data_IF_577572207228
#
_entry.id   IF_577572207228
#
_cell.length_a   1.000
_cell.length_b   1.000
_cell.length_c   1.000
_cell.angle_alpha   90.00
_cell.angle_beta   90.00
_cell.angle_gamma   90.00
#
_symmetry.space_group_name_H-M   'P 1'
#
loop_
_entity.id
_entity.type
_entity.pdbx_description
1 polymer ?
#
# COMPACT_ATOMS: atom_id res chain seq x y z
N UNK A 1 47.57 -16.52 -52.57
CA UNK A 1 46.28 -17.08 -52.78
C UNK A 1 45.97 -16.83 -54.30
N UNK A 2 45.02 -17.37 -54.60
CA UNK A 2 44.51 -17.64 -55.78
C UNK A 2 43.15 -16.87 -56.43
N UNK A 3 43.40 -16.49 -57.85
CA UNK A 3 42.59 -15.59 -58.02
C UNK A 3 40.58 -16.19 -57.73
N UNK A 4 40.80 -17.13 -57.33
CA UNK A 4 39.31 -18.04 -56.68
C UNK A 4 39.10 -17.76 -55.89
N UNK A 5 40.04 -17.34 -54.80
CA UNK A 5 40.11 -17.72 -53.69
C UNK A 5 39.83 -16.20 -52.66
N UNK A 6 40.37 -15.04 -53.77
CA UNK A 6 40.35 -13.69 -53.12
C UNK A 6 38.91 -13.01 -54.43
N UNK A 7 38.28 -13.94 -55.01
CA UNK A 7 36.90 -13.48 -55.45
C UNK A 7 35.70 -13.94 -54.48
N UNK A 8 35.84 -15.33 -53.93
CA UNK A 8 35.08 -15.80 -53.04
C UNK A 8 35.09 -15.27 -51.65
N UNK A 9 36.22 -14.42 -51.30
CA UNK A 9 36.67 -13.95 -50.02
C UNK A 9 35.89 -12.25 -50.08
N UNK A 10 36.42 -11.79 -51.00
CA UNK A 10 34.82 -10.33 -51.64
C UNK A 10 33.51 -10.80 -52.07
N UNK A 11 33.31 -11.72 -52.47
CA UNK A 11 31.96 -11.77 -52.25
C UNK A 11 31.11 -12.26 -51.00
N UNK A 12 32.22 -12.93 -49.96
CA UNK A 12 31.56 -12.93 -48.73
C UNK A 12 31.55 -11.82 -47.68
N UNK A 13 32.63 -11.05 -48.19
CA UNK A 13 32.64 -9.84 -47.33
C UNK A 13 31.41 -8.79 -47.75
N UNK A 14 31.11 -8.87 -49.49
CA UNK A 14 29.87 -7.96 -49.84
C UNK A 14 28.69 -8.69 -49.22
N UNK A 15 28.56 -10.28 -49.52
CA UNK A 15 27.17 -10.65 -48.61
C UNK A 15 27.26 -10.35 -46.89
N UNK A 16 27.90 -10.27 -45.82
CA UNK A 16 28.21 -9.94 -45.13
C UNK A 16 27.65 -8.40 -44.67
N UNK A 17 28.18 -7.09 -45.87
CA UNK A 17 27.44 -5.95 -45.84
C UNK A 17 26.43 -5.50 -46.04
N UNK A 18 25.11 -6.78 -46.83
CA UNK A 18 23.83 -6.72 -47.39
C UNK A 18 22.93 -7.28 -46.38
N UNK A 19 23.61 -7.32 -44.88
CA UNK A 19 22.50 -7.43 -43.60
C UNK A 19 21.75 -6.42 -43.44
N UNK A 20 20.81 -6.16 -43.85
CA UNK A 20 19.69 -5.50 -44.01
C UNK A 20 19.52 -5.18 -42.17
N UNK A 21 19.85 -4.77 -41.59
CA UNK A 21 18.98 -4.56 -39.96
C UNK A 21 17.28 -4.09 -40.43
N UNK A 22 16.18 -4.65 -40.53
CA UNK A 22 15.04 -4.22 -40.34
C UNK A 22 15.03 -3.38 -39.09
N UNK A 23 14.84 -1.81 -39.39
CA UNK A 23 14.76 -1.04 -38.44
C UNK A 23 13.30 -0.64 -38.11
N UNK A 24 12.81 -1.45 -37.31
CA UNK A 24 11.18 -1.02 -37.07
C UNK A 24 11.12 -0.03 -36.08
N UNK A 25 10.74 0.88 -37.40
CA UNK A 25 10.07 2.46 -36.06
C UNK A 25 8.29 2.25 -36.36
N UNK A 26 8.03 2.91 -34.89
CA UNK A 26 6.94 2.63 -34.91
C UNK A 26 5.65 3.82 -35.25
N UNK A 27 5.13 3.08 -36.23
CA UNK A 27 5.11 4.57 -37.28
C UNK A 27 3.21 5.29 -36.53
N UNK A 28 2.61 4.13 -36.02
CA UNK A 28 1.28 4.60 -35.14
C UNK A 28 1.51 4.16 -33.91
N UNK A 29 0.17 5.18 -33.02
CA UNK A 29 -0.45 4.06 -31.99
C UNK A 29 -1.54 4.60 -31.89
N UNK A 30 -2.72 3.93 -32.09
CA UNK A 30 -4.19 3.87 -31.92
C UNK A 30 -4.64 3.85 -30.83
N UNK A 31 -5.74 4.80 -30.02
CA UNK A 31 -5.70 4.32 -28.71
C UNK A 31 -7.85 4.85 -28.56
N UNK A 32 -8.54 3.74 -28.05
CA UNK A 32 -10.04 4.22 -27.50
C UNK A 32 -9.73 4.18 -26.13
N UNK A 33 -10.10 4.78 -25.85
CA UNK A 33 -11.26 4.79 -24.45
C UNK A 33 -12.63 3.56 -24.24
N UNK A 34 -12.21 2.35 -23.95
CA UNK A 34 -13.42 1.51 -23.48
C UNK A 34 -13.76 1.91 -22.23
N UNK A 35 -14.98 2.96 -22.03
CA UNK A 35 -15.61 3.47 -21.15
C UNK A 35 -16.19 1.51 -20.20
N UNK A 36 -15.80 1.29 -19.23
CA UNK A 36 -16.52 0.41 -18.33
C UNK A 36 -17.64 1.26 -17.50
N UNK A 37 -19.03 0.97 -18.23
CA UNK A 37 -19.91 1.52 -17.50
C UNK A 37 -21.37 0.44 -16.77
N UNK A 38 -22.33 0.42 -16.86
CA UNK A 38 -23.50 -0.12 -16.38
C UNK A 38 -24.07 -0.48 -17.34
N UNK A 39 -23.85 -0.12 -18.90
CA UNK A 39 -24.01 -0.63 -20.34
C UNK A 39 -23.82 -2.03 -20.82
N UNK A 40 -22.89 -2.38 -20.20
CA UNK A 40 -22.32 -4.13 -20.04
C UNK A 40 -23.17 -5.01 -19.46
N UNK A 41 -23.68 -4.37 -18.20
CA UNK A 41 -24.42 -4.83 -17.24
C UNK A 41 -25.96 -5.75 -18.08
N UNK A 42 -26.60 -5.12 -18.59
CA UNK A 42 -27.62 -5.16 -19.69
C UNK A 42 -27.36 -6.11 -20.33
N UNK A 43 -26.86 -6.67 -20.84
CA UNK A 43 -26.19 -8.37 -21.61
C UNK A 43 -25.62 -8.81 -21.32
N UNK A 44 -25.17 -9.30 -20.08
CA UNK A 44 -23.82 -10.55 -19.89
C UNK A 44 -23.88 -11.55 -20.95
N UNK A 45 -22.42 -11.66 -21.47
CA UNK A 45 -22.18 -12.80 -21.94
C UNK A 45 -22.55 -14.12 -21.35
N UNK A 46 -23.27 -14.93 -21.79
CA UNK A 46 -24.13 -15.87 -21.05
C UNK A 46 -22.30 -17.02 -20.99
N UNK A 47 -21.83 -16.92 -21.88
CA UNK A 47 -20.98 -18.53 -21.87
C UNK A 47 -19.68 -17.99 -20.90
N UNK A 48 -19.65 -16.46 -20.49
CA UNK A 48 -18.51 -15.90 -19.75
C UNK A 48 -19.17 -16.11 -18.19
N UNK A 49 -20.50 -16.09 -18.25
CA UNK A 49 -21.06 -16.12 -16.87
C UNK A 49 -21.04 -17.56 -16.78
N UNK A 50 -21.39 -18.52 -17.45
CA UNK A 50 -21.68 -20.06 -17.22
C UNK A 50 -19.97 -20.37 -16.56
N UNK A 51 -18.99 -20.18 -17.37
CA UNK A 51 -17.61 -19.95 -16.59
C UNK A 51 -17.20 -19.28 -15.60
N UNK A 52 -17.71 -18.89 -15.49
CA UNK A 52 -17.27 -17.63 -13.87
C UNK A 52 -18.19 -18.32 -12.93
N UNK A 53 -19.21 -18.96 -12.81
CA UNK A 53 -20.00 -19.29 -11.80
C UNK A 53 -19.43 -20.48 -11.15
N UNK A 54 -19.44 -21.04 -11.68
CA UNK A 54 -18.03 -21.95 -10.15
C UNK A 54 -16.89 -21.27 -9.67
N UNK A 55 -16.50 -20.57 -9.91
CA UNK A 55 -15.32 -19.98 -9.08
C UNK A 55 -15.80 -18.78 -8.34
N UNK A 56 -17.24 -17.87 -8.79
CA UNK A 56 -17.79 -17.15 -8.07
C UNK A 56 -18.53 -17.70 -6.79
N UNK A 57 -19.23 -18.91 -6.80
CA UNK A 57 -19.04 -19.48 -5.55
C UNK A 57 -17.99 -19.91 -4.64
N UNK A 58 -17.26 -19.96 -5.33
CA UNK A 58 -15.95 -20.76 -4.35
C UNK A 58 -15.65 -19.26 -3.76
N UNK A 59 -15.27 -18.03 -4.38
CA UNK A 59 -14.92 -16.90 -3.67
C UNK A 59 -15.97 -16.32 -2.95
N UNK A 60 -17.49 -16.35 -3.12
CA UNK A 60 -18.18 -15.74 -2.46
C UNK A 60 -18.23 -16.41 -0.97
N UNK A 61 -18.31 -17.90 -1.32
CA UNK A 61 -18.24 -18.49 0.25
C UNK A 61 -17.01 -18.17 1.13
N UNK A 62 -15.83 -17.94 0.50
CA UNK A 62 -14.98 -17.21 1.20
C UNK A 62 -14.88 -16.25 2.24
N UNK A 63 -15.48 -15.10 0.96
CA UNK A 63 -15.18 -13.42 1.31
C UNK A 63 -16.68 -13.25 2.15
N UNK A 64 -17.84 -13.75 2.42
CA UNK A 64 -18.97 -13.90 2.74
C UNK A 64 -19.27 -13.38 4.23
N UNK A 65 -18.20 -14.07 5.47
CA UNK A 65 -18.39 -14.21 6.80
C UNK A 65 -17.76 -13.16 7.14
N UNK A 66 -19.14 -12.48 8.14
CA UNK A 66 -18.50 -11.52 8.66
C UNK A 66 -17.75 -11.41 10.43
N UNK A 67 -16.58 -10.50 9.78
CA UNK A 67 -15.27 -10.19 10.86
C UNK A 67 -15.89 -9.34 11.83
N UNK A 68 -16.53 -8.14 12.14
CA UNK A 68 -16.84 -7.25 12.32
C UNK A 68 -17.80 -6.34 12.08
N UNK A 69 -17.89 -5.41 12.44
CA UNK A 69 -19.16 -4.29 12.13
C UNK A 69 -18.56 -2.99 12.29
N UNK A 70 -18.76 -1.60 11.11
CA UNK A 70 -18.57 -0.49 11.53
C UNK A 70 -19.34 0.49 11.48
N UNK A 71 -18.99 1.49 12.57
CA UNK A 71 -20.18 2.29 12.79
C UNK A 71 -20.87 3.46 12.19
N UNK A 72 -19.67 3.74 10.80
CA UNK A 72 -20.00 4.92 9.77
C UNK A 72 -18.93 4.31 8.49
N UNK A 73 -19.22 5.15 7.56
CA UNK A 73 -18.69 4.83 6.36
C UNK A 73 -17.24 5.47 6.72
N UNK A 74 -16.30 4.65 6.23
CA UNK A 74 -14.71 5.50 6.06
C UNK A 74 -14.10 5.07 4.97
N UNK A 75 -13.64 5.78 4.49
CA UNK A 75 -12.96 5.92 2.89
C UNK A 75 -11.71 6.48 3.85
N UNK A 76 -10.28 6.38 3.07
CA UNK A 76 -9.24 7.46 2.93
C UNK A 76 -9.14 8.09 1.96
N UNK A 77 -8.76 9.38 2.47
CA UNK A 77 -8.56 10.53 1.81
C UNK A 77 -7.25 11.22 2.89
N UNK A 78 -6.17 12.10 1.92
CA UNK A 78 -5.35 12.62 2.83
C UNK A 78 -5.60 14.11 2.72
N UNK A 79 -5.29 15.13 3.35
CA UNK A 79 -3.97 14.12 4.34
C UNK A 79 -4.07 13.46 5.41
N UNK A 80 -5.41 13.32 6.09
CA UNK A 80 -5.57 12.22 6.77
C UNK A 80 -7.36 12.05 6.61
N UNK A 81 -8.00 10.43 7.47
CA UNK A 81 -8.87 10.18 7.50
C UNK A 81 -9.17 9.22 8.20
N UNK A 82 -10.42 9.04 8.21
CA UNK A 82 -11.41 7.80 9.65
C UNK A 82 -10.09 6.54 9.49
N UNK A 83 -10.51 5.93 8.07
CA UNK A 83 -9.86 4.70 7.69
C UNK A 83 -8.48 4.72 7.52
N UNK A 84 -7.67 5.72 7.24
CA UNK A 84 -6.19 6.02 7.15
C UNK A 84 -5.95 5.96 9.30
N UNK A 85 -6.77 6.70 9.77
CA UNK A 85 -6.13 6.55 11.45
C UNK A 85 -6.32 5.05 11.83
N UNK A 86 -7.80 4.75 11.23
CA UNK A 86 -8.00 2.70 11.87
C UNK A 86 -6.73 2.09 11.97
N UNK A 87 -6.46 2.48 10.12
CA UNK A 87 -5.00 1.25 9.85
C UNK A 87 -4.00 1.46 10.39
N UNK A 88 -3.45 2.94 10.56
CA UNK A 88 -1.95 2.59 11.14
C UNK A 88 -2.12 2.59 12.43
N UNK A 89 -3.15 2.83 13.52
CA UNK A 89 -3.47 1.99 14.88
C UNK A 89 -3.54 0.67 15.00
N UNK A 90 -4.35 -0.17 13.96
CA UNK A 90 -4.75 -1.04 13.59
C UNK A 90 -2.89 -2.03 13.88
N UNK A 91 -2.11 -1.19 13.31
CA UNK A 91 -0.20 -1.58 12.86
C UNK A 91 -0.08 -1.23 14.71
N UNK A 92 -0.22 -0.39 15.55
CA UNK A 92 0.50 -0.42 16.47
C UNK A 92 -0.22 -1.44 17.62
N UNK A 93 -1.36 -1.96 17.59
CA UNK A 93 -2.20 -2.75 18.31
C UNK A 93 -1.49 -4.28 17.88
N UNK A 94 -1.61 -4.53 16.31
CA UNK A 94 -0.81 -5.40 15.87
C UNK A 94 0.17 -5.92 16.69
N UNK A 95 1.41 -4.91 16.97
CA UNK A 95 2.43 -5.12 17.76
C UNK A 95 2.44 -6.25 19.11
N UNK A 96 1.27 -6.19 19.75
CA UNK A 96 0.88 -7.36 20.78
C UNK A 96 1.49 -8.63 20.26
N UNK A 97 1.14 -8.62 19.23
CA UNK A 97 1.27 -10.63 18.73
C UNK A 97 2.65 -10.63 18.43
N UNK A 98 3.85 -9.94 18.26
CA UNK A 98 4.91 -9.69 18.05
C UNK A 98 5.76 -9.63 19.30
N UNK A 99 5.52 -9.57 20.39
CA UNK A 99 6.69 -8.94 21.52
C UNK A 99 6.52 -7.43 21.33
N UNK A 100 6.43 -6.45 20.31
CA UNK A 100 6.82 -5.42 20.03
C UNK A 100 5.79 -4.24 20.44
N UNK A 101 6.21 -2.86 21.29
CA UNK A 101 5.67 -1.87 21.61
C UNK A 101 6.35 -1.06 20.70
N UNK A 102 5.91 -0.79 20.12
CA UNK A 102 5.71 0.69 18.90
C UNK A 102 5.59 1.77 19.11
N UNK A 103 6.65 3.19 19.29
CA UNK A 103 6.34 4.14 19.53
C UNK A 103 5.14 4.99 18.45
N UNK A 104 5.32 4.65 17.31
CA UNK A 104 3.88 5.09 16.40
C UNK A 104 4.30 3.95 15.36
N UNK A 105 3.18 4.13 14.60
CA UNK A 105 2.92 3.63 13.10
C UNK A 105 2.77 4.39 11.78
N UNK A 106 3.16 3.80 10.34
CA UNK A 106 3.06 4.08 9.42
C UNK A 106 2.07 3.40 8.58
N UNK A 107 1.45 3.53 8.02
CA UNK A 107 0.66 3.04 6.79
C UNK A 107 0.14 3.89 5.59
N UNK A 108 0.93 3.19 4.04
CA UNK A 108 1.02 4.67 2.93
C UNK A 108 -0.88 4.46 2.65
N UNK A 109 -0.98 5.15 1.96
CA UNK A 109 -2.64 6.17 1.67
C UNK A 109 -2.77 5.25 0.22
N UNK A 110 -2.21 4.95 -0.46
CA UNK A 110 -2.22 4.47 -1.70
C UNK A 110 -2.27 2.79 -1.93
N UNK A 111 -2.10 2.05 -0.30
CA UNK A 111 -2.59 0.91 0.07
C UNK A 111 -3.72 0.82 0.21
N UNK A 112 -4.16 1.43 0.34
CA UNK A 112 -6.13 1.69 0.84
C UNK A 112 -6.75 1.91 -0.19
N UNK A 113 -7.62 0.46 -0.71
CA UNK A 113 -8.05 0.30 -2.09
C UNK A 113 -9.71 0.50 -2.32
N UNK A 114 -10.47 0.31 -0.75
CA UNK A 114 -11.94 0.77 -0.67
C UNK A 114 -12.22 1.44 0.26
N UNK A 115 -13.28 1.67 0.70
CA UNK A 115 -13.89 2.53 1.88
C UNK A 115 -14.64 0.63 2.28
N UNK A 116 -14.83 1.31 4.19
CA UNK A 116 -15.66 0.38 4.41
C UNK A 116 -16.99 0.97 4.24
N UNK A 117 -18.28 0.49 4.15
CA UNK A 117 -19.57 0.83 3.98
C UNK A 117 -19.69 0.79 5.81
N UNK A 118 -20.53 1.51 6.08
CA UNK A 118 -21.45 1.30 7.32
C UNK A 118 -22.09 -0.30 7.71
N UNK A 119 -22.27 -0.84 8.76
CA UNK A 119 -22.55 -2.00 9.34
C UNK A 119 -21.50 -3.57 9.15
N UNK A 120 -21.96 -4.50 8.86
CA UNK A 120 -21.30 -5.63 8.81
C UNK A 120 -19.86 -5.39 8.40
N UNK A 121 -18.89 -5.87 8.52
CA UNK A 121 -17.76 -6.33 7.91
C UNK A 121 -17.61 -7.36 7.20
N UNK A 122 -16.95 -7.77 6.16
CA UNK A 122 -16.94 -9.46 6.00
C UNK A 122 -15.44 -9.38 5.71
N UNK A 123 -15.01 -10.92 5.03
CA UNK A 123 -13.98 -10.63 4.61
C UNK A 123 -13.41 -9.96 3.69
N UNK A 124 -14.34 -10.43 2.51
CA UNK A 124 -14.74 -9.74 1.24
C UNK A 124 -14.03 -8.23 1.40
N UNK A 125 -14.52 -7.48 2.45
CA UNK A 125 -14.51 -6.16 3.02
C UNK A 125 -13.13 -5.70 3.05
N UNK A 126 -12.02 -6.29 4.14
CA UNK A 126 -11.36 -6.60 4.63
C UNK A 126 -10.11 -6.33 3.08
N UNK A 127 -10.34 -7.60 2.28
CA UNK A 127 -9.59 -7.81 1.37
C UNK A 127 -10.04 -6.53 0.38
N UNK A 128 -10.73 -6.29 0.06
CA UNK A 128 -11.10 -4.67 -0.98
C UNK A 128 -10.46 -3.48 -0.36
N UNK A 129 -10.53 -3.46 1.20
CA UNK A 129 -9.89 -2.26 1.35
C UNK A 129 -8.17 -2.50 1.64
N UNK A 130 -7.57 -3.36 2.06
CA UNK A 130 -5.91 -3.90 1.82
C UNK A 130 -6.09 -5.26 1.30
N UNK A 131 -5.46 -4.88 -0.18
CA UNK A 131 -5.68 -6.27 -1.26
C UNK A 131 -4.38 -6.56 -1.34
N UNK A 132 -3.36 -5.80 -1.12
CA UNK A 132 -2.39 -6.57 -1.13
C UNK A 132 -1.71 -7.28 -0.28
N UNK A 133 -0.60 -8.09 -0.45
CA UNK A 133 0.02 -9.48 0.40
C UNK A 133 1.22 -8.33 1.51
N UNK A 134 1.14 -7.72 1.86
CA UNK A 134 1.92 -6.23 2.77
C UNK A 134 1.95 -7.08 4.11
N UNK A 135 2.84 -7.24 4.73
CA UNK A 135 3.12 -7.83 6.00
C UNK A 135 3.45 -6.72 6.77
N UNK A 136 3.06 -7.08 8.17
CA UNK A 136 3.58 -5.97 9.26
C UNK A 136 5.23 -6.17 9.33
N UNK A 137 5.55 -4.57 9.50
CA UNK A 137 7.21 -4.96 10.20
C UNK A 137 7.02 -3.49 11.36
N UNK A 138 8.79 -4.19 11.90
CA UNK A 138 8.63 -3.48 13.26
C UNK A 138 9.84 -3.12 13.07
N UNK A 139 10.30 -1.94 13.08
CA UNK A 139 11.76 -1.44 12.67
C UNK A 139 12.42 -0.09 13.60
N UNK A 140 13.12 -0.05 13.88
CA UNK A 140 13.77 1.62 14.43
C UNK A 140 14.61 2.25 13.84
N UNK A 141 14.29 3.77 14.05
CA UNK A 141 14.66 4.64 13.23
C UNK A 141 15.24 5.96 14.72
N UNK A 142 16.39 6.21 13.89
CA UNK A 142 16.73 7.84 15.35
C UNK A 142 15.71 9.06 15.22
N UNK A 143 15.53 9.73 16.02
CA UNK A 143 14.47 10.87 15.54
C UNK A 143 15.18 11.84 14.59
N UNK A 144 16.40 11.54 14.28
CA UNK A 144 16.68 12.04 13.02
C UNK A 144 15.86 11.82 11.63
N UNK A 145 16.01 10.31 11.59
CA UNK A 145 15.23 9.65 10.35
C UNK A 145 13.59 9.59 10.69
N UNK A 146 13.52 10.02 11.87
CA UNK A 146 12.13 9.80 12.21
C UNK A 146 10.85 11.44 11.71
N UNK A 147 12.02 12.85 11.75
CA UNK A 147 11.76 13.46 11.12
C UNK A 147 12.32 13.60 9.30
N UNK A 148 13.23 13.38 9.08
CA UNK A 148 13.41 12.88 7.30
C UNK A 148 11.71 12.25 6.89
N UNK A 149 11.49 10.72 7.65
CA UNK A 149 10.45 10.23 7.11
C UNK A 149 8.87 10.88 7.26
N UNK A 150 8.73 12.00 8.45
CA UNK A 150 7.73 12.78 8.84
C UNK A 150 8.02 14.01 7.57
N UNK A 151 9.16 14.19 7.18
CA UNK A 151 9.38 15.22 6.18
C UNK A 151 9.23 14.49 4.78
N UNK A 152 9.08 13.49 4.38
CA UNK A 152 8.91 12.31 2.82
C UNK A 152 6.95 12.49 3.43
N UNK A 153 6.70 12.22 4.33
CA UNK A 153 5.36 12.20 4.72
C UNK A 153 4.35 13.30 4.04
N UNK A 154 4.90 14.40 4.50
CA UNK A 154 4.30 15.82 4.08
C UNK A 154 4.45 16.05 2.24
N UNK A 155 5.78 15.39 2.13
CA UNK A 155 5.88 15.87 0.46
C UNK A 155 4.71 14.68 -0.44
N UNK A 156 4.44 13.82 0.12
CA UNK A 156 3.08 13.17 -0.50
C UNK A 156 1.83 13.67 -0.30
N UNK A 157 1.87 14.69 0.56
CA UNK A 157 0.40 14.82 1.24
C UNK A 157 -0.26 14.54 2.16
N UNK A 158 0.74 13.64 2.79
CA UNK A 158 0.21 12.84 3.81
C UNK A 158 0.38 11.49 4.26
N UNK A 159 0.18 10.27 4.99
CA UNK A 159 -0.25 9.06 4.87
C UNK A 159 -1.12 8.56 5.95
N UNK A 160 -1.02 7.92 6.60
CA UNK A 160 -1.98 7.25 7.69
C UNK A 160 -1.02 7.24 8.39
N UNK A 161 -0.90 7.97 9.75
CA UNK A 161 0.09 7.55 11.17
C UNK A 161 -0.74 7.59 12.22
N UNK A 162 -0.42 6.80 13.32
CA UNK A 162 -1.16 5.86 14.57
C UNK A 162 -1.48 7.57 15.20
N UNK A 163 -2.35 7.65 15.98
CA UNK A 163 -2.69 8.16 17.48
C UNK A 163 -1.56 8.64 18.01
N UNK A 164 -1.03 9.70 18.36
CA UNK A 164 -0.14 10.57 18.79
C UNK A 164 0.69 11.20 17.96
N UNK A 165 0.79 10.78 16.91
CA UNK A 165 1.58 11.87 15.75
C UNK A 165 0.97 13.09 15.42
N UNK A 166 1.41 14.03 15.57
CA UNK A 166 1.45 14.91 14.90
C UNK A 166 1.60 15.82 13.87
N UNK A 167 1.65 16.04 13.20
CA UNK A 167 2.08 17.19 11.47
C UNK A 167 1.37 18.00 11.43
N UNK A 168 2.36 19.17 11.39
CA UNK A 168 1.74 20.58 10.52
C UNK A 168 2.21 20.56 9.31
N UNK A 169 1.70 20.50 8.10
CA UNK A 169 2.08 20.78 7.01
C UNK A 169 1.91 21.83 6.15
N UNK A 170 2.96 22.25 5.14
CA UNK A 170 2.47 23.82 4.54
C UNK A 170 1.72 23.73 3.10
N UNK A 171 0.97 23.95 2.37
CA UNK A 171 -0.04 24.21 1.10
C UNK A 171 1.07 23.69 0.11
N UNK A 172 1.86 23.76 0.38
CA UNK A 172 3.46 23.62 -0.81
C UNK A 172 4.37 22.42 -0.29
N UNK A 173 3.51 21.13 0.54
CA UNK A 173 3.62 19.71 1.14
C UNK A 173 5.38 19.85 2.03
N UNK A 174 5.67 21.18 2.67
CA UNK A 174 6.46 20.56 3.59
C UNK A 174 6.28 20.91 4.94
N UNK A 175 7.13 19.97 5.63
CA UNK A 175 6.60 19.63 7.19
C UNK A 175 7.18 21.20 7.84
N UNK A 176 6.43 21.51 8.70
CA UNK A 176 6.36 22.89 9.66
C UNK A 176 6.35 22.46 10.70
N UNK A 177 5.93 20.99 11.42
CA UNK A 177 5.84 21.09 12.99
C UNK A 177 5.76 19.49 13.35
N UNK A 178 6.47 18.59 14.03
CA UNK A 178 6.32 17.14 14.11
C UNK A 178 6.32 16.97 15.31
N UNK A 179 5.39 16.46 16.11
CA UNK A 179 5.35 15.65 17.33
C UNK A 179 4.99 14.49 17.61
N UNK A 180 4.99 14.10 18.72
CA UNK A 180 4.77 12.42 18.77
C UNK A 180 3.88 12.61 20.81
N UNK A 181 2.96 12.06 20.82
CA UNK A 181 2.84 12.07 21.91
C UNK A 181 2.41 13.96 22.54
N UNK A 182 2.38 14.63 21.88
CA UNK A 182 2.82 16.09 22.44
C UNK A 182 3.76 16.51 22.71
N UNK A 183 5.07 16.05 22.34
CA UNK A 183 6.14 15.97 22.45
C UNK A 183 7.02 15.90 21.50
N UNK A 184 8.43 17.03 21.31
CA UNK A 184 9.21 17.17 20.31
C UNK A 184 9.56 16.04 19.86
N UNK A 185 10.68 15.56 18.74
CA UNK A 185 10.96 14.73 17.91
C UNK A 185 12.24 14.92 18.98
N UNK A 186 13.20 13.72 19.56
CA UNK A 186 14.52 13.87 20.00
C UNK A 186 15.36 13.11 19.27
N UNK A 187 16.22 14.29 18.24
CA UNK A 187 17.27 13.53 17.01
C UNK A 187 17.95 12.56 17.57
N UNK A 188 18.73 12.29 19.01
CA UNK A 188 19.05 11.14 19.43
C UNK A 188 18.36 10.10 19.88
N UNK A 189 17.37 10.10 20.03
CA UNK A 189 16.50 8.72 21.05
C UNK A 189 16.04 8.03 19.56
N UNK A 190 15.66 6.54 19.69
CA UNK A 190 15.50 6.03 19.33
C UNK A 190 14.27 6.01 19.54
N UNK A 191 13.19 5.72 18.23
CA UNK A 191 11.76 5.21 17.76
C UNK A 191 11.09 4.11 17.25
N UNK A 192 10.41 3.16 17.72
CA UNK A 192 10.26 1.77 17.40
C UNK A 192 9.10 2.21 16.67
N UNK A 193 9.34 1.63 15.50
CA UNK A 193 7.87 2.08 14.29
C UNK A 193 7.38 0.76 14.35
N UNK A 194 6.24 0.80 13.80
CA UNK A 194 4.98 -0.32 12.80
C UNK A 194 5.13 0.17 11.60
N UNK A 195 5.15 -0.49 10.60
CA UNK A 195 5.16 -0.23 9.22
C UNK A 195 4.68 -1.49 8.74
N UNK A 196 4.65 -1.42 7.34
CA UNK A 196 4.51 -2.30 6.01
C UNK A 196 5.54 -2.78 5.68
N UNK A 197 5.94 -4.12 5.04
CA UNK A 197 7.12 -4.82 4.52
C UNK A 197 7.79 -3.53 3.14
N UNK A 198 6.74 -3.32 2.71
CA UNK A 198 6.37 -2.55 1.41
C UNK A 198 7.30 -0.88 1.94
N UNK A 199 7.05 -0.61 3.12
CA UNK A 199 7.09 0.85 3.20
C UNK A 199 8.76 0.40 3.65
N UNK A 200 9.13 -0.29 4.66
CA UNK A 200 9.92 -0.68 5.56
C UNK A 200 11.49 -0.42 4.25
N UNK A 201 11.33 -0.83 3.14
CA UNK A 201 11.95 -1.18 1.52
C UNK A 201 12.13 0.56 0.99
N UNK A 202 11.50 1.28 1.31
CA UNK A 202 11.34 2.97 1.38
C UNK A 202 10.68 3.26 -0.26
N UNK A 203 9.72 2.16 -0.27
CA UNK A 203 8.85 2.39 -1.22
C UNK A 203 7.56 3.77 -0.66
N UNK A 204 6.87 4.33 -1.64
CA UNK A 204 6.41 5.09 -1.75
C UNK A 204 6.70 6.83 -1.21
N UNK A 205 7.90 6.39 -1.14
CA UNK A 205 9.08 7.78 -1.56
C UNK A 205 9.76 8.32 0.08
N UNK A 206 8.91 7.10 1.15
CA UNK A 206 9.67 7.19 2.49
C UNK A 206 10.58 6.04 2.84
N UNK A 207 11.69 6.94 1.88
CA UNK A 207 13.43 6.20 1.71
C UNK A 207 13.46 6.14 3.33
N UNK A 208 13.25 7.07 4.40
CA UNK A 208 14.16 6.92 5.36
C UNK A 208 13.92 5.68 6.59
N UNK A 209 13.09 5.05 5.52
CA UNK A 209 12.87 3.93 6.12
C UNK A 209 13.99 2.84 6.00
N UNK A 210 14.88 3.07 4.74
CA UNK A 210 15.86 2.32 4.62
C UNK A 210 17.15 2.15 5.55
N UNK A 211 17.18 3.56 6.33
CA UNK A 211 17.69 4.04 7.20
C UNK A 211 17.58 3.14 8.80
N UNK A 212 16.60 2.26 8.78
CA UNK A 212 16.23 1.71 9.76
C UNK A 212 17.25 0.50 10.28
N UNK A 213 17.33 0.41 11.51
CA UNK A 213 17.87 -0.37 12.32
C UNK A 213 16.75 -1.58 13.23
N UNK A 214 17.11 -2.62 13.54
CA UNK A 214 16.47 -3.76 14.18
C UNK A 214 15.56 -4.06 13.71
N UNK A 215 15.36 -4.54 12.33
CA UNK A 215 14.74 -4.79 11.26
C UNK A 215 13.57 -6.06 11.89
N UNK A 216 12.27 -6.61 12.43
CA UNK A 216 11.47 -7.25 13.10
C UNK A 216 10.72 -7.45 11.53
N UNK A 217 11.03 -8.35 10.73
CA UNK A 217 10.04 -8.51 9.20
C UNK A 217 9.65 -10.11 9.41
N UNK A 218 8.48 -10.44 10.24
CA UNK A 218 7.87 -11.82 10.01
C UNK A 218 7.49 -12.49 8.84
N UNK A 219 7.84 -13.57 8.43
CA UNK A 219 7.55 -14.68 7.34
C UNK A 219 6.67 -15.20 7.36
N UNK A 220 5.61 -15.30 8.22
CA UNK A 220 4.64 -16.14 8.19
C UNK A 220 3.42 -15.56 7.37
N UNK A 221 2.52 -16.57 7.19
CA UNK A 221 1.45 -16.29 6.63
C UNK A 221 0.37 -15.03 7.35
N UNK A 222 0.58 -15.19 8.88
CA UNK A 222 -0.31 -14.47 9.50
C UNK A 222 0.02 -13.21 9.73
N UNK A 223 1.46 -12.68 9.55
CA UNK A 223 1.80 -12.00 9.85
C UNK A 223 1.23 -10.83 8.41
N UNK A 224 0.59 -11.20 7.48
CA UNK A 224 -0.10 -10.03 6.46
C UNK A 224 -1.31 -9.02 7.30
N UNK A 225 -1.29 -7.96 6.94
CA UNK A 225 -1.96 -6.69 7.75
C UNK A 225 -3.28 -7.44 7.52
N UNK A 226 -3.93 -8.04 6.25
CA UNK A 226 -5.70 -7.89 6.15
C UNK A 226 -5.41 -9.16 7.76
N UNK A 227 -4.56 -10.06 7.70
CA UNK A 227 -5.00 -10.82 8.66
C UNK A 227 -5.39 -10.51 10.33
N UNK A 228 -4.23 -9.22 10.18
CA UNK A 228 -4.08 -8.18 10.89
C UNK A 228 -5.35 -7.63 11.76
N UNK A 229 -5.87 -6.79 10.61
CA UNK A 229 -7.42 -6.33 10.17
C UNK A 229 -8.38 -6.78 10.56
N UNK A 230 -8.59 -8.47 10.00
CA UNK A 230 -9.56 -9.18 10.92
C UNK A 230 -9.64 -9.56 11.96
N UNK A 231 -8.29 -9.77 12.50
CA UNK A 231 -8.47 -9.94 14.07
C UNK A 231 -8.39 -8.61 14.83
N UNK A 232 -7.99 -7.67 14.53
CA UNK A 232 -8.80 -6.53 15.21
C UNK A 232 -10.25 -6.38 14.91
N UNK A 233 -11.12 -6.68 14.03
CA UNK A 233 -12.37 -6.19 13.99
C UNK A 233 -13.23 -7.32 14.54
N UNK A 234 -12.37 -9.02 15.04
CA UNK A 234 -12.81 -9.87 15.62
C UNK A 234 -13.07 -9.95 16.99
N UNK A 235 -11.88 -9.16 17.34
CA UNK A 235 -11.55 -9.01 18.87
C UNK A 235 -12.75 -7.55 19.35
N UNK A 236 -13.37 -6.46 18.72
CA UNK A 236 -13.95 -5.55 19.26
C UNK A 236 -15.63 -6.47 18.86
N UNK A 237 -15.51 -6.95 17.72
CA UNK A 237 -16.86 -7.97 17.69
C UNK A 237 -17.17 -8.66 18.49
N UNK A 238 -16.23 -9.45 20.00
CA UNK A 238 -16.25 -10.34 20.57
C UNK A 238 -16.79 -9.26 22.20
N UNK A 239 -16.12 -8.32 21.76
CA UNK A 239 -16.72 -7.00 23.14
C UNK A 239 -17.85 -6.37 22.42
N UNK A 240 -18.93 -6.76 21.42
CA UNK A 240 -20.34 -6.01 21.14
C UNK A 240 -19.65 -4.23 20.55
N UNK A 241 -18.50 -4.21 20.08
CA UNK A 241 -18.35 -2.56 19.88
C UNK A 241 -17.87 -2.41 18.68
N UNK A 242 -18.91 -1.87 17.76
CA UNK A 242 -18.62 -1.61 16.02
C UNK A 242 -17.38 -0.64 15.99
N UNK A 243 -16.75 -0.65 15.25
CA UNK A 243 -15.14 -0.05 15.08
C UNK A 243 -16.02 1.41 14.91
N UNK A 244 -14.85 2.04 15.31
CA UNK A 244 -15.10 3.37 14.97
C UNK A 244 -14.13 4.32 14.97
N UNK A 245 -13.72 5.36 14.17
CA UNK A 245 -12.15 6.23 14.22
C UNK A 245 -12.68 7.80 13.98
N UNK A 246 -12.02 8.81 14.66
CA UNK A 246 -12.30 10.13 14.54
C UNK A 246 -11.09 10.34 13.77
N UNK A 247 -11.42 11.36 12.81
CA UNK A 247 -10.25 12.56 12.66
C UNK A 247 -10.39 13.19 13.97
N UNK A 248 -8.48 13.42 13.97
CA UNK A 248 -8.13 13.83 15.24
C UNK A 248 -7.03 15.12 15.38
N UNK A 249 -6.85 15.28 13.92
CA UNK A 249 -5.89 16.80 13.55
C UNK A 249 -4.15 16.11 13.45
N UNK A 250 -4.33 14.77 13.28
CA UNK A 250 -2.84 13.70 13.03
C UNK A 250 -2.27 14.47 12.42
N UNK A 251 -2.81 14.97 11.29
CA UNK A 251 -2.16 15.86 10.18
C UNK A 251 -2.90 16.81 9.61
N UNK A 252 -2.21 18.11 9.84
CA UNK A 252 -2.96 19.61 9.57
C UNK A 252 -1.81 20.05 8.49
N UNK A 253 -2.70 20.46 7.37
CA UNK A 253 -2.34 21.94 6.02
C UNK A 253 -2.77 22.77 6.67
N UNK A 254 -1.65 23.97 6.64
CA UNK A 254 -1.53 25.69 7.13
C UNK A 254 -1.04 26.62 6.06
#
# INVERSE_FOLDING_TARGET
MDKQTISFLAATALLSLASCKSHYELSSVSRSRILIDNKYDANPDKDAEAFLLPYKHQVDSLMSPVVGEVSEYMSARKPESTLSNLLADILLWGGKNYQESPDFAVYNMGGIRAAFAQGDVTYGDVLDVAPFENKICFLTLSGKKVRELFEQIASTGGEGVSHGVNLVISKDHKLLDCKLNGKEIDDNKAYRVATLDYLAQGNDKLEAFKSATNLVSPQTPENNVRFIIMDYFREQKAENKPVSRKIEGRIIIK
#
